data_IF_313707547091
#
_entry.id   IF_313707547091
#
_cell.length_a   1.000
_cell.length_b   1.000
_cell.length_c   1.000
_cell.angle_alpha   90.00
_cell.angle_beta   90.00
_cell.angle_gamma   90.00
#
_symmetry.space_group_name_H-M   'P 1'
#
loop_
_entity.id
_entity.type
_entity.pdbx_description
1 polymer ?
#
# COMPACT_ATOMS: atom_id res chain seq x y z
N UNK A 1 10.95 -7.55 -2.91
CA UNK A 1 11.81 -8.80 -2.10
C UNK A 1 13.59 -8.47 -2.36
N UNK A 2 14.01 -7.93 -2.00
CA UNK A 2 15.36 -7.69 -1.41
C UNK A 2 15.65 -7.51 0.18
N UNK A 3 16.22 -8.79 0.33
CA UNK A 3 17.04 -9.23 2.17
C UNK A 3 17.52 -7.81 2.44
N UNK A 4 18.83 -7.11 1.83
CA UNK A 4 19.15 -6.03 2.55
C UNK A 4 18.16 -5.05 2.98
N UNK A 5 17.07 -4.40 1.94
CA UNK A 5 15.98 -3.33 2.55
C UNK A 5 15.19 -3.88 3.36
N UNK A 6 14.82 -5.23 3.00
CA UNK A 6 13.70 -5.79 4.14
C UNK A 6 14.16 -5.92 5.72
N UNK A 7 15.32 -6.60 5.87
CA UNK A 7 16.20 -6.44 7.16
C UNK A 7 15.89 -5.35 7.67
N UNK A 8 16.04 -4.23 6.64
CA UNK A 8 16.73 -3.23 7.52
C UNK A 8 15.06 -2.39 7.97
N UNK A 9 14.22 -3.02 7.08
CA UNK A 9 12.44 -2.23 7.80
C UNK A 9 12.01 -2.84 8.67
N UNK A 10 12.98 -4.56 9.22
CA UNK A 10 12.45 -5.43 10.22
C UNK A 10 13.05 -4.79 11.22
N UNK A 11 14.33 -4.53 11.11
CA UNK A 11 14.88 -4.14 12.29
C UNK A 11 14.62 -2.34 12.81
N UNK A 12 14.16 -1.96 11.45
CA UNK A 12 13.23 -0.46 12.67
C UNK A 12 12.53 -0.46 13.24
N UNK A 13 11.54 -1.64 12.02
CA UNK A 13 10.04 -1.58 13.57
C UNK A 13 10.54 -1.97 15.10
N UNK A 14 10.98 -3.10 14.91
CA UNK A 14 11.52 -3.87 16.09
C UNK A 14 12.13 -3.17 16.89
N UNK A 15 13.19 -2.31 16.39
CA UNK A 15 13.75 -1.16 17.48
C UNK A 15 13.19 0.03 18.00
N UNK A 16 12.39 0.39 17.42
CA UNK A 16 11.35 1.21 17.37
C UNK A 16 9.96 1.12 18.24
N UNK A 17 9.81 -0.02 18.39
CA UNK A 17 8.82 -0.76 19.71
C UNK A 17 9.29 -1.12 21.16
N UNK A 18 10.55 -1.90 20.69
CA UNK A 18 11.73 -1.53 21.84
C UNK A 18 12.04 -0.57 22.35
N UNK A 19 12.10 0.75 22.02
CA UNK A 19 12.45 2.02 22.44
C UNK A 19 10.88 2.23 22.74
N UNK A 20 9.84 2.31 22.38
CA UNK A 20 8.33 3.24 22.99
C UNK A 20 8.00 2.00 24.30
N UNK A 21 7.95 1.05 24.26
CA UNK A 21 7.98 0.32 25.66
C UNK A 21 8.41 0.55 26.51
N UNK A 22 9.79 1.11 26.31
CA UNK A 22 10.42 1.42 27.94
C UNK A 22 9.48 2.84 28.46
N UNK A 23 8.56 3.68 27.93
CA UNK A 23 8.01 4.16 28.46
C UNK A 23 6.68 4.15 28.74
N UNK A 24 6.42 4.69 30.01
CA UNK A 24 4.73 4.63 30.65
C UNK A 24 4.02 5.59 29.84
N UNK A 25 2.63 5.13 29.42
CA UNK A 25 1.75 6.43 28.78
C UNK A 25 0.73 6.54 29.93
N UNK A 26 0.07 7.68 29.74
CA UNK A 26 -0.58 8.04 30.37
C UNK A 26 -1.65 7.11 30.80
N UNK A 27 -1.93 7.17 31.86
CA UNK A 27 -3.00 5.91 32.37
C UNK A 27 -2.43 3.97 32.34
N UNK A 28 -1.09 4.60 32.42
CA UNK A 28 -0.25 3.15 32.49
C UNK A 28 -1.12 1.80 31.31
N UNK A 29 -1.15 2.68 30.13
CA UNK A 29 -1.28 1.59 28.91
C UNK A 29 -0.14 1.56 27.95
N UNK A 30 -0.26 0.17 27.49
CA UNK A 30 0.79 -0.28 26.78
C UNK A 30 1.03 0.82 25.27
N UNK A 31 1.69 1.07 25.01
CA UNK A 31 2.13 1.82 23.45
C UNK A 31 2.06 0.50 22.12
N UNK A 32 1.27 1.14 20.90
CA UNK A 32 1.18 0.20 20.20
C UNK A 32 1.66 1.33 19.11
N UNK A 33 1.60 0.50 17.82
CA UNK A 33 2.21 1.07 16.75
C UNK A 33 0.92 0.42 15.39
N UNK A 34 0.74 1.22 14.35
CA UNK A 34 0.27 0.86 13.14
C UNK A 34 1.42 1.69 12.01
N UNK A 35 1.10 1.13 10.99
CA UNK A 35 2.08 1.57 9.83
C UNK A 35 0.82 1.70 8.65
N UNK A 36 0.53 2.87 8.76
CA UNK A 36 -0.59 3.67 7.80
C UNK A 36 -0.13 5.26 7.41
N UNK A 37 -1.04 5.74 6.30
CA UNK A 37 -1.10 6.71 6.18
C UNK A 37 -1.91 7.78 5.87
N UNK A 38 -2.81 6.44 5.20
CA UNK A 38 -4.44 6.81 4.49
C UNK A 38 -3.94 7.63 3.22
N UNK A 39 -4.27 8.87 3.16
CA UNK A 39 -3.95 9.48 2.03
C UNK A 39 -2.81 10.97 2.55
N UNK A 40 -2.89 10.85 3.92
CA UNK A 40 -1.85 11.53 4.28
C UNK A 40 -0.17 11.55 3.86
N UNK A 41 -0.14 10.58 3.09
CA UNK A 41 1.37 10.57 2.67
C UNK A 41 1.74 11.25 1.39
N UNK A 42 0.41 12.20 0.80
CA UNK A 42 0.34 12.50 -0.08
C UNK A 42 0.84 14.41 0.54
N UNK A 43 0.13 14.96 1.51
CA UNK A 43 0.26 16.02 1.99
C UNK A 43 1.79 15.55 2.94
N UNK A 44 2.26 14.72 3.85
CA UNK A 44 3.59 14.54 4.36
C UNK A 44 4.68 14.90 3.33
N UNK A 45 4.42 14.19 2.44
CA UNK A 45 5.72 14.47 0.80
C UNK A 45 5.43 16.07 0.81
N UNK A 46 4.74 16.27 0.65
CA UNK A 46 5.20 18.27 0.39
C UNK A 46 6.37 18.83 1.43
N UNK A 47 5.79 18.74 2.54
CA UNK A 47 6.74 19.10 3.42
C UNK A 47 7.89 18.46 3.95
N UNK A 48 8.25 17.11 3.18
CA UNK A 48 9.53 16.50 3.41
C UNK A 48 10.37 16.86 1.92
N UNK A 49 11.31 17.13 2.42
CA UNK A 49 13.17 17.48 1.56
C UNK A 49 13.22 15.88 0.82
N UNK A 50 14.18 16.11 -0.02
CA UNK A 50 14.90 15.12 -0.68
C UNK A 50 14.98 14.20 0.35
N UNK A 51 14.50 12.79 -0.22
CA UNK A 51 15.45 11.61 0.79
C UNK A 51 16.75 10.87 -0.11
N UNK A 52 17.38 9.83 0.91
CA UNK A 52 18.77 9.57 0.24
C UNK A 52 18.14 8.40 -1.06
N UNK A 53 17.13 8.21 -1.10
CA UNK A 53 16.50 6.97 -1.78
C UNK A 53 16.19 7.72 -3.04
N UNK A 54 16.52 9.21 -3.66
CA UNK A 54 16.34 9.72 -4.74
C UNK A 54 14.55 10.52 -4.82
N UNK A 55 13.92 10.28 -3.32
CA UNK A 55 12.54 10.85 -3.72
C UNK A 55 12.62 12.27 -3.79
N UNK A 56 12.18 13.07 -4.47
CA UNK A 56 13.03 14.82 -4.35
C UNK A 56 11.36 15.01 -3.23
N UNK A 57 11.87 16.37 -2.86
CA UNK A 57 10.86 17.49 -2.32
C UNK A 57 9.94 17.59 -2.64
N UNK A 58 8.68 17.61 -2.16
CA UNK A 58 7.36 17.97 -1.92
C UNK A 58 6.56 16.14 -2.97
N UNK A 59 7.58 15.12 -3.58
CA UNK A 59 6.73 14.00 -3.63
C UNK A 59 6.02 13.19 -3.11
N UNK A 60 5.10 12.58 -3.39
CA UNK A 60 4.44 11.88 -1.77
C UNK A 60 5.15 11.40 -1.43
N UNK A 61 4.68 10.46 -0.15
CA UNK A 61 5.52 9.38 0.33
C UNK A 61 4.92 8.05 0.32
N UNK A 62 5.72 6.65 0.90
CA UNK A 62 4.75 5.37 0.11
C UNK A 62 3.69 5.57 1.08
N UNK A 63 2.49 5.01 0.44
CA UNK A 63 1.30 4.49 1.05
C UNK A 63 1.70 3.39 1.96
N UNK A 64 0.73 3.52 3.59
CA UNK A 64 1.05 2.52 4.11
C UNK A 64 2.06 1.82 4.12
N UNK A 65 2.81 0.79 4.03
CA UNK A 65 3.54 -0.37 4.38
C UNK A 65 3.87 -1.00 2.81
N UNK A 66 3.08 -0.27 1.83
CA UNK A 66 4.06 -0.57 0.37
C UNK A 66 5.61 0.48 0.33
N UNK A 67 5.93 -0.60 -0.78
CA UNK A 67 7.27 -0.36 -1.01
C UNK A 67 7.21 1.38 -1.62
N UNK A 68 8.22 2.41 -1.43
CA UNK A 68 8.30 3.49 -2.54
C UNK A 68 8.13 3.65 -3.65
N UNK A 69 7.48 4.34 -4.41
CA UNK A 69 7.31 4.80 -5.88
C UNK A 69 8.31 4.35 -6.87
N UNK A 70 8.30 3.35 -7.52
CA UNK A 70 9.12 2.63 -8.33
C UNK A 70 10.17 1.92 -8.04
N UNK A 71 10.07 1.36 -6.50
CA UNK A 71 10.96 -0.14 -6.23
C UNK A 71 9.96 -1.43 -6.23
N UNK A 72 8.65 -1.41 -6.76
CA UNK A 72 8.11 -3.05 -7.00
C UNK A 72 8.04 -3.03 -8.14
N UNK A 73 9.34 -3.69 -8.59
CA UNK A 73 9.81 -4.08 -10.03
C UNK A 73 10.06 -5.25 -10.33
N UNK A 74 9.81 -6.40 -9.38
CA UNK A 74 9.64 -7.82 -9.30
C UNK A 74 8.43 -8.43 -9.45
N UNK A 75 7.30 -7.54 -9.33
CA UNK A 75 6.12 -7.99 -9.34
C UNK A 75 5.29 -8.26 -8.22
N UNK A 76 4.12 -8.45 -7.85
CA UNK A 76 2.92 -8.50 -6.79
C UNK A 76 3.67 -9.36 -6.06
N UNK A 77 4.09 -10.47 -6.24
CA UNK A 77 4.70 -11.63 -5.37
C UNK A 77 5.47 -10.79 -4.37
N UNK A 78 6.85 -10.26 -4.89
CA UNK A 78 8.12 -10.12 -4.58
C UNK A 78 7.82 -8.52 -4.11
N UNK A 79 6.57 -7.63 -3.75
CA UNK A 79 6.37 -6.97 -2.92
C UNK A 79 5.55 -7.42 -1.49
N UNK A 80 4.29 -8.58 -1.88
CA UNK A 80 3.83 -8.88 -1.22
C UNK A 80 4.54 -9.69 0.20
N UNK A 81 5.88 -10.20 -0.20
CA UNK A 81 6.36 -11.14 0.61
C UNK A 81 7.88 -9.93 1.41
N UNK A 82 8.52 -8.62 0.66
CA UNK A 82 8.64 -7.59 1.53
C UNK A 82 7.99 -7.39 2.70
N UNK A 83 6.52 -7.35 2.46
CA UNK A 83 5.43 -6.20 3.55
C UNK A 83 5.46 -8.00 4.75
N UNK A 84 5.30 -8.69 3.93
CA UNK A 84 5.32 -9.99 4.93
C UNK A 84 5.91 -10.13 5.94
N UNK A 85 7.54 -10.26 5.47
CA UNK A 85 8.00 -10.00 6.51
C UNK A 85 8.34 -9.04 7.52
N UNK A 86 7.07 -7.67 7.94
CA UNK A 86 7.78 -7.64 8.74
C UNK A 86 6.60 -8.05 9.70
N UNK A 87 7.48 -7.26 11.53
CA UNK A 87 6.72 -7.92 12.41
C UNK A 87 5.50 -7.36 13.28
N UNK A 88 4.23 -8.69 12.56
CA UNK A 88 2.97 -8.03 12.76
C UNK A 88 2.81 -8.18 14.02
N UNK A 89 3.34 -8.81 15.03
CA UNK A 89 3.42 -8.97 16.26
C UNK A 89 3.32 -7.51 17.14
N UNK A 90 4.55 -6.73 16.60
CA UNK A 90 4.51 -5.50 17.30
C UNK A 90 3.68 -4.36 16.60
N UNK A 91 3.04 -4.52 15.55
CA UNK A 91 2.41 -3.34 15.09
C UNK A 91 0.87 -4.13 14.86
N UNK A 92 0.23 -3.79 16.62
CA UNK A 92 -0.67 -4.34 16.93
C UNK A 92 -2.31 -3.29 16.62
N UNK A 93 -1.86 -1.91 15.94
CA UNK A 93 -2.45 -1.46 15.64
C UNK A 93 -3.17 -1.58 14.21
N UNK A 94 -2.20 -2.26 13.28
CA UNK A 94 -2.22 -2.70 12.27
C UNK A 94 -1.11 -2.37 10.92
N UNK A 95 -1.10 -3.36 10.17
CA UNK A 95 0.25 -3.03 8.93
C UNK A 95 -1.01 -2.68 7.89
N UNK A 96 -1.30 -1.41 7.21
CA UNK A 96 -1.84 -1.35 5.88
C UNK A 96 -1.19 -1.80 4.48
N UNK A 97 -1.63 -2.32 3.86
CA UNK A 97 -0.91 -2.82 2.36
C UNK A 97 -1.77 -2.83 1.17
N UNK A 98 -1.75 -2.06 0.50
CA UNK A 98 -2.72 -1.66 -0.53
C UNK A 98 -2.19 -2.00 -2.13
N UNK A 99 -2.46 -2.77 -3.10
CA UNK A 99 -2.01 -3.27 -4.18
C UNK A 99 -3.23 -3.12 -5.26
N UNK A 100 -2.61 -2.95 -6.61
CA UNK A 100 -3.15 -2.57 -7.55
C UNK A 100 -2.74 -3.41 -8.34
N UNK A 101 -3.46 -4.12 -8.91
CA UNK A 101 -3.86 -5.57 -9.98
C UNK A 101 -4.14 -5.85 -11.10
N UNK A 102 -3.67 -5.37 -12.32
CA UNK A 102 -4.06 -5.49 -13.78
C UNK A 102 -5.09 -6.63 -13.64
N UNK A 103 -6.52 -6.28 -14.19
CA UNK A 103 -7.12 -8.00 -14.26
C UNK A 103 -6.53 -8.79 -15.49
N UNK A 104 -5.34 -8.48 -16.06
CA UNK A 104 -4.68 -9.61 -17.47
C UNK A 104 -3.46 -10.03 -16.23
N UNK A 105 -3.10 -9.87 -15.52
CA UNK A 105 -1.88 -10.44 -14.50
C UNK A 105 -2.86 -11.75 -13.69
N UNK A 106 -3.87 -11.66 -13.02
CA UNK A 106 -4.87 -12.67 -12.01
C UNK A 106 -5.40 -13.85 -13.63
N UNK A 107 -5.45 -13.72 -15.06
CA UNK A 107 -5.54 -14.77 -15.33
C UNK A 107 -6.72 -14.60 -16.80
N UNK A 108 -6.77 -15.10 -17.69
CA UNK A 108 -7.52 -14.49 -18.64
C UNK A 108 -9.66 -14.64 -18.77
N UNK A 109 -10.02 -15.42 -17.87
CA UNK A 109 -10.78 -15.50 -17.47
C UNK A 109 -11.64 -15.70 -15.94
N UNK A 110 -12.59 -15.27 -15.46
CA UNK A 110 -13.11 -15.05 -13.83
C UNK A 110 -12.76 -16.34 -13.20
N UNK A 111 -12.85 -17.57 -13.72
CA UNK A 111 -12.22 -18.90 -12.60
C UNK A 111 -10.59 -18.62 -12.42
N UNK A 112 -10.21 -18.46 -13.40
CA UNK A 112 -8.64 -18.09 -13.51
C UNK A 112 -7.78 -17.13 -12.32
N UNK A 113 -8.89 -15.90 -12.50
CA UNK A 113 -8.52 -14.70 -12.13
C UNK A 113 -8.95 -15.24 -10.36
N UNK A 114 -9.82 -15.97 -10.05
CA UNK A 114 -10.85 -15.95 -8.87
C UNK A 114 -9.15 -16.95 -8.54
N UNK A 115 -8.78 -17.95 -8.64
CA UNK A 115 -8.25 -19.02 -8.21
C UNK A 115 -6.55 -18.82 -8.02
N UNK A 116 -6.21 -17.59 -9.28
CA UNK A 116 -4.72 -16.63 -8.82
C UNK A 116 -4.76 -16.22 -7.60
N UNK A 117 -6.37 -15.39 -7.70
CA UNK A 117 -6.07 -14.43 -6.59
C UNK A 117 -6.33 -15.06 -4.84
N UNK A 118 -7.00 -15.92 -4.95
CA UNK A 118 -6.90 -17.14 -3.90
C UNK A 118 -5.65 -17.66 -3.41
N UNK A 119 -4.98 -18.11 -4.59
CA UNK A 119 -3.50 -18.38 -4.36
C UNK A 119 -2.61 -17.04 -3.87
N UNK A 120 -2.61 -16.26 -4.08
CA UNK A 120 -2.02 -15.08 -3.60
C UNK A 120 -2.42 -14.45 -2.21
N UNK A 121 -3.61 -14.62 -2.10
CA UNK A 121 -3.71 -14.03 -0.50
C UNK A 121 -3.94 -15.09 0.26
N UNK A 122 -3.85 -16.51 -0.22
CA UNK A 122 -3.26 -17.49 0.90
C UNK A 122 -1.78 -17.68 1.26
N UNK A 123 -1.13 -17.64 -0.04
CA UNK A 123 -0.07 -17.22 -0.18
C UNK A 123 0.61 -15.89 0.68
N UNK A 124 -0.23 -14.95 1.17
CA UNK A 124 0.09 -13.61 2.03
C UNK A 124 0.30 -13.91 3.29
N UNK A 125 -1.49 -14.32 3.50
CA UNK A 125 -1.44 -14.74 4.59
C UNK A 125 -0.75 -15.86 5.96
N UNK A 126 -0.37 -17.12 4.62
CA UNK A 126 0.10 -17.79 5.24
C UNK A 126 1.74 -17.37 5.76
N UNK A 127 1.93 -16.51 5.27
CA UNK A 127 3.25 -15.63 6.34
C UNK A 127 2.92 -14.58 7.40
N UNK A 128 1.75 -15.37 8.10
CA UNK A 128 1.49 -13.78 9.30
C UNK A 128 1.04 -12.84 8.97
N UNK A 129 0.78 -12.16 7.70
CA UNK A 129 -0.04 -11.20 7.57
C UNK A 129 -0.74 -11.05 7.88
N UNK A 130 -1.77 -10.02 7.80
CA UNK A 130 -3.07 -9.74 8.22
C UNK A 130 -4.21 -8.81 7.78
N UNK A 131 -3.24 -7.90 6.90
CA UNK A 131 -4.39 -7.22 6.19
C UNK A 131 -3.82 -6.70 4.59
N UNK A 132 -4.53 -6.97 4.00
CA UNK A 132 -4.52 -6.50 2.61
C UNK A 132 -5.96 -6.15 1.84
N UNK A 133 -5.51 -4.62 0.79
CA UNK A 133 -6.19 -4.28 0.23
C UNK A 133 -6.13 -4.79 -1.62
N UNK A 134 -6.93 -4.82 -1.77
CA UNK A 134 -6.96 -5.37 -3.42
C UNK A 134 -7.91 -4.02 -4.17
N UNK A 135 -7.08 -3.24 -5.15
CA UNK A 135 -7.84 -2.67 -6.72
C UNK A 135 -7.75 -3.81 -7.32
N UNK A 136 -8.47 -4.36 -8.58
CA UNK A 136 -8.16 -5.08 -9.76
C UNK A 136 -9.06 -4.12 -10.73
N UNK A 137 -8.06 -3.06 -11.49
CA UNK A 137 -8.11 -2.26 -12.60
C UNK A 137 -7.26 -1.80 -13.28
N UNK A 138 -7.44 -1.75 -14.76
CA UNK A 138 -6.26 -0.80 -15.44
C UNK A 138 -6.24 0.45 -14.87
N UNK A 139 -4.67 1.02 -15.35
CA UNK A 139 -4.20 2.47 -14.96
C UNK A 139 -5.22 3.69 -15.85
N UNK A 140 -5.48 2.96 -16.98
CA UNK A 140 -6.25 3.88 -17.79
C UNK A 140 -7.83 4.16 -17.84
N UNK A 141 -7.88 3.07 -16.86
CA UNK A 141 -9.63 3.97 -16.16
C UNK A 141 -9.62 4.70 -15.07
N UNK A 142 -8.36 4.90 -14.61
CA UNK A 142 -7.80 5.91 -14.19
C UNK A 142 -7.96 7.21 -14.25
N UNK A 143 -7.02 7.19 -15.48
CA UNK A 143 -6.26 8.17 -16.33
C UNK A 143 -8.47 8.78 -16.90
N UNK A 144 -8.92 8.11 -17.52
CA UNK A 144 -9.98 8.06 -18.36
C UNK A 144 -11.21 8.79 -17.13
N UNK A 145 -11.46 8.46 -16.03
CA UNK A 145 -12.44 8.91 -14.62
C UNK A 145 -11.69 10.03 -13.87
N UNK A 146 -10.44 10.42 -14.25
CA UNK A 146 -9.88 11.79 -14.03
C UNK A 146 -10.08 13.09 -14.95
N UNK A 147 -9.98 12.27 -16.23
CA UNK A 147 -9.84 13.55 -17.18
C UNK A 147 -11.45 13.82 -17.23
N UNK A 148 -12.75 12.98 -17.21
CA UNK A 148 -14.20 12.53 -17.57
C UNK A 148 -14.95 12.21 -16.09
N UNK A 149 -14.92 12.82 -15.07
CA UNK A 149 -15.36 12.78 -14.19
C UNK A 149 -17.12 12.73 -14.19
N UNK A 150 -17.38 13.20 -14.73
CA UNK A 150 -18.90 13.08 -15.05
C UNK A 150 -19.85 12.29 -15.75
N UNK A 151 -18.79 11.38 -16.42
CA UNK A 151 -19.53 10.21 -16.73
C UNK A 151 -19.89 9.08 -16.13
N UNK A 152 -21.36 8.71 -16.15
CA UNK A 152 -22.12 7.78 -15.01
C UNK A 152 -21.29 6.62 -14.68
N UNK A 153 -20.44 6.00 -15.43
CA UNK A 153 -19.52 4.63 -14.64
C UNK A 153 -19.09 5.22 -14.19
N UNK A 154 -18.51 6.72 -13.77
CA UNK A 154 -17.43 7.03 -12.37
C UNK A 154 -17.93 7.36 -11.28
N UNK A 155 -19.71 7.84 -11.73
CA UNK A 155 -20.10 8.24 -10.26
C UNK A 155 -19.87 7.35 -8.93
N UNK A 156 -19.71 5.94 -9.31
CA UNK A 156 -20.02 5.13 -8.05
C UNK A 156 -18.67 4.19 -8.35
N UNK A 157 -17.51 4.46 -9.12
CA UNK A 157 -16.28 4.04 -9.17
C UNK A 157 -15.73 4.36 -7.85
N UNK A 158 -15.55 3.35 -7.08
CA UNK A 158 -14.64 3.25 -5.55
C UNK A 158 -13.58 2.68 -5.79
N UNK A 159 -12.58 2.99 -5.22
CA UNK A 159 -11.14 2.77 -4.88
C UNK A 159 -10.48 2.42 -3.37
N UNK A 160 -10.14 1.17 -3.45
CA UNK A 160 -9.53 1.12 -1.73
C UNK A 160 -7.71 2.28 -1.63
N UNK A 161 -7.74 3.35 -1.25
CA UNK A 161 -6.39 3.86 -0.93
C UNK A 161 -5.87 3.74 0.32
N UNK A 162 -5.91 3.47 1.31
CA UNK A 162 -5.08 3.20 2.37
C UNK A 162 -6.20 2.63 3.77
N UNK A 163 -6.69 1.52 3.54
CA UNK A 163 -7.61 0.90 5.12
C UNK A 163 -9.10 1.88 4.64
N UNK A 164 -9.90 2.36 3.94
CA UNK A 164 -10.94 3.09 3.48
C UNK A 164 -10.84 2.84 1.84
N UNK A 165 -12.45 2.39 1.14
CA UNK A 165 -12.86 2.46 -0.08
C UNK A 165 -13.31 4.16 -0.16
N UNK A 166 -13.05 4.97 -1.48
CA UNK A 166 -13.65 6.11 -1.31
C UNK A 166 -13.92 5.98 -3.10
N UNK A 167 -15.19 6.90 -3.23
CA UNK A 167 -15.01 7.45 -4.84
C UNK A 167 -14.00 7.91 -5.30
N UNK A 168 -13.32 7.60 -6.35
CA UNK A 168 -11.87 8.06 -7.42
C UNK A 168 -12.40 9.97 -7.70
N UNK A 169 -13.41 9.89 -8.09
CA UNK A 169 -14.03 11.27 -8.59
C UNK A 169 -13.77 12.28 -7.26
N UNK A 170 -14.10 11.67 -6.21
CA UNK A 170 -14.11 12.85 -4.84
C UNK A 170 -12.64 13.57 -4.12
N UNK A 171 -11.50 12.35 -4.67
CA UNK A 171 -10.22 12.38 -4.25
C UNK A 171 -10.14 14.07 -5.11
N UNK A 172 -9.20 14.20 -4.12
CA UNK A 172 -8.13 15.98 -4.79
C UNK A 172 -7.37 15.27 -6.05
N UNK A 173 -6.91 16.15 -6.69
CA UNK A 173 -5.91 16.06 -8.01
C UNK A 173 -5.02 15.40 -7.68
N UNK A 174 -3.97 16.09 -6.73
CA UNK A 174 -3.15 15.39 -5.80
C UNK A 174 -3.24 13.68 -5.64
N UNK A 175 -4.64 13.69 -5.17
CA UNK A 175 -4.51 11.76 -4.58
C UNK A 175 -4.85 11.15 -5.75
N UNK A 176 -5.53 11.76 -6.63
CA UNK A 176 -5.71 11.41 -8.10
C UNK A 176 -4.82 11.02 -8.74
N UNK A 177 -3.55 11.98 -9.13
CA UNK A 177 -2.36 11.46 -9.59
C UNK A 177 -1.42 10.34 -8.35
N UNK A 178 -2.09 10.77 -6.94
CA UNK A 178 -0.60 9.74 -6.23
C UNK A 178 -1.57 8.53 -6.60
N UNK A 179 -2.57 7.84 -6.71
CA UNK A 179 -3.20 6.40 -6.86
C UNK A 179 -3.04 6.34 -8.38
N UNK A 180 -2.95 6.83 -9.44
CA UNK A 180 -2.44 6.33 -10.63
C UNK A 180 -1.39 6.28 -10.83
N UNK A 181 -0.29 7.23 -9.78
CA UNK A 181 1.43 6.71 -9.72
C UNK A 181 1.57 5.35 -9.13
N UNK A 182 1.00 5.05 -8.38
CA UNK A 182 1.30 3.65 -7.66
C UNK A 182 1.26 2.20 -8.72
N UNK A 183 1.77 1.36 -8.40
CA UNK A 183 2.03 0.56 -9.22
C UNK A 183 0.81 -0.05 -9.43
N UNK A 184 0.84 -0.49 -10.66
CA UNK A 184 -0.29 -1.10 -11.05
C UNK A 184 0.41 -2.73 -11.72
N UNK A 185 0.32 -3.55 -10.65
CA UNK A 185 1.06 -5.08 -11.41
C UNK A 185 0.39 -5.57 -12.10
N UNK A 186 1.13 -5.66 -13.68
CA UNK A 186 1.13 -6.14 -14.97
C UNK A 186 1.30 -7.79 -14.94
N UNK A 187 1.66 -8.06 -13.69
CA UNK A 187 2.39 -9.83 -13.26
C UNK A 187 2.61 -9.94 -12.15
N UNK A 188 2.56 -11.48 -11.67
CA UNK A 188 2.65 -11.80 -10.48
C UNK A 188 4.07 -11.92 -9.87
#
# INVERSE_FOLDING_TARGET
DDERADEIAVWLLKTFMNMIKKHHTYRNSEPTTSILTITSNVVYGKYTSNMPDGRPAGAPLAPGANPSYGAEKNGLLASLNSVAKLPYEYALDGISNTQTISPGALGHNDEERAQTLVGVLDGYFNQGSHHLNVNVFGIDKLKDAMEHPEKEEYQNFTIRVSGYAVKFIDLTREQQLDVIARQAHERL
#
